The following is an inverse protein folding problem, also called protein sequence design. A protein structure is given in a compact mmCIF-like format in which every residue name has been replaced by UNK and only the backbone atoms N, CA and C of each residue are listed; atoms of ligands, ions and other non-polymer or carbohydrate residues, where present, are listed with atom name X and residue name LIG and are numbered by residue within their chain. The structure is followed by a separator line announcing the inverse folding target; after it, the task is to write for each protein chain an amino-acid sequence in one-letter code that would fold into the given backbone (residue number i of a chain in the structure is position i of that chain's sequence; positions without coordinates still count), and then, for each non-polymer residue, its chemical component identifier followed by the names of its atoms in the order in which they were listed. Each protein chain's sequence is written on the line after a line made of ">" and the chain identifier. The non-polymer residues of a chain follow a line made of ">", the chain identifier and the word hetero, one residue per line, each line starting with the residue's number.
data_IF_126207364206
#
_entry.id   IF_126207364206
#
_cell.length_a   1.000
_cell.length_b   1.000
_cell.length_c   1.000
_cell.angle_alpha   90.00
_cell.angle_beta   90.00
_cell.angle_gamma   90.00
#
_symmetry.space_group_name_H-M   'P 1'
#
loop_
_entity.id
_entity.type
_entity.pdbx_description
1 polymer ?
#
# COMPACT_ATOMS: atom_id res chain seq x y z
N UNK A 1 -3.58 -1.38 18.69
CA UNK A 1 -4.96 -1.79 18.31
C UNK A 1 -5.13 -2.59 17.03
N UNK A 2 -6.23 -3.56 17.36
CA UNK A 2 -6.27 -4.11 16.23
C UNK A 2 -6.57 -3.42 14.90
N UNK A 3 -6.38 -4.44 13.90
CA UNK A 3 -6.94 -3.59 12.52
C UNK A 3 -8.42 -4.27 12.69
N UNK A 4 -8.99 -3.36 12.15
CA UNK A 4 -10.73 -3.64 11.76
C UNK A 4 -11.47 -3.11 10.10
N UNK A 5 -10.23 -2.93 9.89
CA UNK A 5 -10.75 -2.52 7.95
C UNK A 5 -9.32 -2.70 7.13
N UNK A 6 -9.22 -3.14 6.01
CA UNK A 6 -8.10 -3.12 5.15
C UNK A 6 -8.80 -2.66 3.60
N UNK A 7 -7.87 -2.43 3.05
CA UNK A 7 -7.87 -1.85 1.54
C UNK A 7 -6.63 -3.11 1.09
N UNK A 8 -6.98 -3.51 -0.37
CA UNK A 8 -6.20 -4.49 -1.13
C UNK A 8 -6.47 -3.08 -2.41
N UNK A 9 -5.07 -2.96 -3.38
CA UNK A 9 -4.36 -2.08 -4.64
C UNK A 9 -3.78 -3.32 -5.01
N UNK A 10 -3.91 -3.28 -6.25
CA UNK A 10 -3.09 -3.94 -7.12
C UNK A 10 -2.89 -3.30 -8.35
N UNK A 11 -1.25 -3.01 -8.45
CA UNK A 11 -0.46 -2.34 -9.06
C UNK A 11 -0.10 -3.10 -10.49
N UNK A 12 0.00 -2.50 -11.68
CA UNK A 12 0.98 -3.28 -12.64
C UNK A 12 1.68 -1.64 -12.96
N UNK A 13 3.02 -1.52 -12.66
CA UNK A 13 4.09 -0.93 -13.24
C UNK A 13 4.32 -1.32 -14.08
N UNK A 14 4.74 0.33 -14.81
CA UNK A 14 5.32 0.65 -16.19
C UNK A 14 6.51 -0.34 -16.06
N UNK A 15 6.76 -0.57 -17.70
CA UNK A 15 7.69 -1.31 -17.83
C UNK A 15 8.98 -0.22 -18.01
N UNK A 16 10.42 -0.96 -17.26
CA UNK A 16 11.54 0.17 -16.94
C UNK A 16 11.40 1.00 -16.08
N UNK A 17 10.27 1.07 -14.85
CA UNK A 17 10.23 2.03 -13.90
C UNK A 17 10.04 1.09 -12.72
N UNK A 18 10.29 -0.06 -12.62
CA UNK A 18 10.17 -1.19 -11.86
C UNK A 18 11.13 -0.55 -10.69
N UNK A 19 12.63 -0.56 -10.63
CA UNK A 19 13.13 -0.26 -9.53
C UNK A 19 13.05 1.30 -8.62
N UNK A 20 12.95 2.34 -9.85
CA UNK A 20 12.41 3.56 -9.02
C UNK A 20 10.71 3.42 -8.16
N UNK A 21 9.87 2.70 -8.91
CA UNK A 21 8.96 2.49 -7.96
C UNK A 21 8.99 1.74 -6.61
N UNK A 22 9.92 0.59 -6.63
CA UNK A 22 9.87 -0.24 -5.91
C UNK A 22 11.12 0.93 -4.28
N UNK A 23 11.86 1.45 -5.07
CA UNK A 23 12.34 2.97 -4.17
C UNK A 23 11.38 4.12 -3.61
N UNK A 24 10.55 4.31 -4.21
CA UNK A 24 9.59 5.41 -3.87
C UNK A 24 8.50 4.63 -2.63
N UNK A 25 8.37 3.23 -3.18
CA UNK A 25 7.01 2.72 -2.02
C UNK A 25 7.97 1.96 -1.11
N UNK A 26 9.50 2.06 -1.02
CA UNK A 26 10.30 2.00 -0.13
C UNK A 26 10.58 3.05 1.46
N UNK A 27 9.84 4.22 0.63
CA UNK A 27 10.30 5.59 1.09
C UNK A 27 8.35 5.94 2.05
N UNK A 28 7.73 5.15 1.69
CA UNK A 28 6.40 5.50 2.20
C UNK A 28 6.16 5.20 3.82
N UNK A 29 5.50 6.61 4.22
CA UNK A 29 4.78 6.73 5.44
C UNK A 29 3.08 6.72 5.75
N UNK A 30 3.30 5.61 6.53
CA UNK A 30 1.71 5.58 7.03
C UNK A 30 0.94 6.67 7.55
N UNK A 31 0.08 6.95 6.41
CA UNK A 31 -0.88 8.33 7.42
C UNK A 31 -1.47 8.20 8.42
N UNK A 32 -2.66 8.86 9.06
CA UNK A 32 -3.27 8.70 10.14
C UNK A 32 -4.33 7.87 10.10
N UNK A 33 -4.21 6.95 11.19
CA UNK A 33 -5.34 5.62 10.81
C UNK A 33 -4.67 4.58 10.59
N UNK A 34 -3.47 4.66 9.74
CA UNK A 34 -2.96 3.78 9.28
C UNK A 34 -1.68 2.66 10.37
N UNK A 35 -2.52 1.22 10.21
CA UNK A 35 -1.86 0.53 11.68
C UNK A 35 -0.63 -0.11 11.03
N UNK A 36 -0.84 -0.28 9.72
CA UNK A 36 0.09 -0.96 9.06
C UNK A 36 -0.07 -0.89 6.95
N UNK A 37 1.25 -1.47 6.71
CA UNK A 37 1.37 -1.60 5.18
C UNK A 37 2.14 -2.07 5.16
N UNK A 38 2.12 -3.12 3.84
CA UNK A 38 2.71 -4.68 3.09
C UNK A 38 2.32 -3.97 1.88
N UNK A 39 3.48 -4.46 1.30
CA UNK A 39 4.26 -4.25 -0.50
C UNK A 39 4.59 -6.05 -0.37
N UNK A 40 3.78 -6.24 -1.58
CA UNK A 40 4.49 -7.58 -2.05
C UNK A 40 4.66 -7.44 -3.41
N UNK A 41 5.50 -7.94 -4.35
CA UNK A 41 6.04 -8.28 -5.62
C UNK A 41 5.09 -9.72 -6.03
N UNK A 42 4.21 -9.55 -6.76
CA UNK A 42 3.25 -10.47 -7.05
C UNK A 42 3.27 -11.00 -8.75
N UNK A 43 4.28 -10.65 -9.45
CA UNK A 43 4.77 -10.63 -10.37
C UNK A 43 5.84 -10.15 -11.68
N UNK A 44 6.15 -10.04 -12.45
CA UNK A 44 7.87 -9.31 -12.96
C UNK A 44 7.33 -7.50 -12.89
N UNK A 45 6.36 -7.20 -13.46
CA UNK A 45 5.86 -5.81 -13.03
C UNK A 45 4.72 -5.85 -12.13
N UNK A 46 4.24 -6.93 -11.68
CA UNK A 46 2.51 -6.96 -10.70
C UNK A 46 3.20 -6.48 -9.36
N UNK A 47 2.27 -5.57 -8.46
CA UNK A 47 2.65 -5.82 -7.00
C UNK A 47 1.13 -5.43 -6.69
N UNK A 48 1.12 -5.99 -4.86
CA UNK A 48 0.20 -5.82 -4.64
C UNK A 48 0.53 -4.82 -3.02
N UNK A 49 -0.37 -3.86 -2.79
CA UNK A 49 -0.31 -3.46 -1.61
C UNK A 49 -1.44 -3.64 -0.74
N UNK A 50 -1.35 -3.75 0.68
CA UNK A 50 -2.43 -3.92 1.36
C UNK A 50 -1.94 -3.01 2.77
N UNK A 51 -3.51 -2.41 2.83
CA UNK A 51 -3.28 -1.28 4.19
C UNK A 51 -4.54 -1.78 5.40
N UNK A 52 -3.83 -1.90 6.54
CA UNK A 52 -4.36 -1.66 7.39
C UNK A 52 -4.65 -1.03 8.49
N UNK A 53 -6.46 -0.75 8.71
CA UNK A 53 -6.95 0.63 9.58
C UNK A 53 -7.65 0.27 10.08
N UNK A 54 -7.78 1.63 11.76
CA UNK A 54 -7.94 1.52 13.00
C UNK A 54 -9.85 1.75 12.93
N UNK A 55 -10.02 2.33 11.68
CA UNK A 55 -10.95 2.99 11.39
C UNK A 55 -11.71 3.10 9.75
N UNK A 56 -13.05 3.04 9.27
CA UNK A 56 -13.57 3.34 8.04
C UNK A 56 -13.34 4.90 7.46
N UNK A 57 -13.71 5.90 8.49
CA UNK A 57 -13.52 7.52 8.28
C UNK A 57 -11.65 7.24 8.15
N UNK A 58 -10.98 7.11 8.36
CA UNK A 58 -9.57 7.07 8.17
C UNK A 58 -9.16 6.38 6.76
N UNK A 59 -9.52 5.49 6.99
CA UNK A 59 -9.47 4.52 5.43
C UNK A 59 -9.79 5.76 4.29
N UNK A 60 -10.64 5.83 4.27
CA UNK A 60 -12.10 6.83 2.73
C UNK A 60 -10.31 8.23 3.20
N UNK A 61 -10.75 8.52 4.06
CA UNK A 61 -9.59 10.28 4.25
C UNK A 61 -8.78 9.60 3.79
N UNK A 62 -7.52 9.11 3.39
CA UNK A 62 -6.79 8.91 2.87
C UNK A 62 -6.32 8.46 1.39
N UNK A 63 -7.70 8.01 1.06
CA UNK A 63 -7.48 7.69 -0.68
C UNK A 63 -7.04 9.30 -1.71
#
# INVERSE_FOLDING_TARGET
>A
MAATYLNNVRVLCKEGYEEKFIAETGQWVNPEGMLDAYWAKTGERSYCFVGLWDSEESLIAAR
#
